data_IF_571616549801
#
_entry.id   IF_571616549801
#
_cell.length_a   1.000
_cell.length_b   1.000
_cell.length_c   1.000
_cell.angle_alpha   90.00
_cell.angle_beta   90.00
_cell.angle_gamma   90.00
#
_symmetry.space_group_name_H-M   'P 1'
#
loop_
_entity.id
_entity.type
_entity.pdbx_description
1 polymer ?
#
# COMPACT_ATOMS: atom_id res chain seq x y z
N UNK A 1 1.46 -4.10 -16.06
CA UNK A 1 2.13 -5.38 -15.21
C UNK A 1 1.33 -5.84 -14.37
N UNK A 2 0.91 -6.90 -14.29
CA UNK A 2 0.57 -7.65 -12.97
C UNK A 2 1.54 -7.45 -11.60
N UNK A 3 1.14 -6.76 -10.66
CA UNK A 3 1.71 -6.93 -9.32
C UNK A 3 0.75 -7.61 -8.09
N UNK A 4 1.18 -8.06 -6.95
CA UNK A 4 0.47 -8.32 -5.86
C UNK A 4 1.49 -8.44 -4.50
N UNK A 5 1.10 -8.23 -3.29
CA UNK A 5 1.75 -8.31 -2.87
C UNK A 5 1.35 -7.91 -1.16
N UNK A 6 1.77 -7.51 0.15
CA UNK A 6 0.94 -6.89 0.96
C UNK A 6 1.44 -5.76 1.62
N UNK A 7 0.23 -4.68 1.62
CA UNK A 7 0.53 -3.53 1.68
C UNK A 7 0.60 -2.97 3.20
N UNK A 8 0.48 -3.57 4.02
CA UNK A 8 0.41 -3.48 5.56
C UNK A 8 0.00 -4.85 6.42
N UNK A 9 0.89 -5.07 7.51
CA UNK A 9 0.86 -6.68 8.03
C UNK A 9 0.25 -6.05 9.56
N UNK A 10 0.04 -7.30 9.82
CA UNK A 10 -0.70 -6.69 11.29
C UNK A 10 0.05 -7.29 12.93
N UNK A 11 0.06 -6.15 13.68
CA UNK A 11 0.86 -6.63 14.94
C UNK A 11 2.50 -5.72 14.71
N UNK A 12 2.50 -5.80 13.49
CA UNK A 12 3.94 -5.08 13.03
C UNK A 12 4.31 -3.62 13.12
N UNK A 13 5.64 -3.15 13.83
CA UNK A 13 5.07 -1.80 13.86
C UNK A 13 6.23 -1.07 12.20
N UNK A 14 6.01 -0.34 12.22
CA UNK A 14 6.76 0.32 10.66
C UNK A 14 7.25 0.93 11.82
N UNK A 15 8.72 1.87 10.67
CA UNK A 15 9.90 2.91 11.55
C UNK A 15 9.21 3.95 12.25
N UNK A 16 7.90 4.40 11.84
CA UNK A 16 7.51 5.85 12.37
C UNK A 16 6.60 5.22 13.84
N UNK A 17 6.75 3.93 14.59
CA UNK A 17 6.09 3.20 15.54
C UNK A 17 4.61 3.09 15.52
N UNK A 18 3.92 3.10 13.95
CA UNK A 18 2.40 2.88 14.03
C UNK A 18 2.60 1.00 13.57
N UNK A 19 1.12 0.90 14.33
CA UNK A 19 0.94 -0.63 14.40
C UNK A 19 -0.55 -0.98 13.98
N UNK A 20 -0.76 -0.94 12.68
CA UNK A 20 -2.11 -1.53 11.98
C UNK A 20 -2.88 -2.70 12.27
N UNK A 21 -3.97 -2.54 13.17
CA UNK A 21 -4.82 -3.57 13.70
C UNK A 21 -5.65 -3.94 12.19
N UNK A 22 -5.63 -5.95 12.76
CA UNK A 22 -6.87 -6.52 12.25
C UNK A 22 -8.49 -5.76 11.73
N UNK A 23 -8.58 -5.45 10.80
CA UNK A 23 -9.73 -4.61 10.51
C UNK A 23 -9.95 -3.03 10.00
N UNK A 24 -8.74 -2.52 10.17
CA UNK A 24 -8.32 -0.97 9.97
C UNK A 24 -8.99 -0.44 8.73
N UNK A 25 -8.72 -1.07 7.48
CA UNK A 25 -8.97 -0.92 6.64
C UNK A 25 -10.86 -1.10 6.00
N UNK A 26 -11.41 -1.93 7.29
CA UNK A 26 -12.44 -2.72 6.27
C UNK A 26 -13.67 -1.25 6.37
N UNK A 27 -13.90 -0.34 7.04
CA UNK A 27 -14.90 0.74 6.98
C UNK A 27 -14.24 1.81 5.78
N UNK A 28 -13.37 1.75 5.17
CA UNK A 28 -13.17 2.59 3.81
C UNK A 28 -12.87 1.71 2.67
N UNK A 29 -12.64 0.29 3.02
CA UNK A 29 -12.50 -0.14 1.60
C UNK A 29 -14.24 -0.72 1.31
N UNK A 30 -15.09 -0.57 2.47
CA UNK A 30 -16.66 -0.69 2.49
C UNK A 30 -17.03 0.23 1.52
N UNK A 31 -16.47 1.70 2.25
CA UNK A 31 -17.13 2.96 1.31
C UNK A 31 -16.65 3.47 -0.25
N UNK A 32 -15.59 2.57 -0.39
CA UNK A 32 -14.60 2.91 -1.70
C UNK A 32 -14.34 1.76 -2.33
N UNK A 33 -14.40 0.84 -2.20
CA UNK A 33 -13.31 -0.42 -2.82
C UNK A 33 -12.02 0.01 -3.13
N UNK A 34 -11.90 -1.12 -3.91
CA UNK A 34 -10.44 -1.00 -4.66
C UNK A 34 -9.64 0.32 -5.32
N UNK A 35 -10.85 0.51 -6.41
CA UNK A 35 -10.75 1.72 -7.10
C UNK A 35 -10.86 3.10 -6.72
N UNK A 36 -11.22 2.98 -5.67
CA UNK A 36 -11.13 4.39 -4.49
C UNK A 36 -9.56 4.71 -4.11
N UNK A 37 -8.59 3.66 -4.15
CA UNK A 37 -6.87 3.76 -3.43
C UNK A 37 -6.41 4.23 -4.36
N UNK A 38 -5.40 5.16 -4.74
CA UNK A 38 -4.12 5.21 -5.78
C UNK A 38 -3.44 4.82 -5.57
N UNK A 39 -3.13 4.18 -6.71
CA UNK A 39 -1.85 3.41 -6.98
C UNK A 39 -0.43 4.53 -7.26
N UNK A 40 0.31 5.40 -6.72
CA UNK A 40 1.11 6.24 -6.82
C UNK A 40 2.45 5.31 -6.64
N UNK A 41 3.79 6.85 -7.15
CA UNK A 41 4.91 6.61 -6.80
C UNK A 41 5.53 7.33 -6.21
N UNK A 42 5.95 6.74 -5.15
CA UNK A 42 6.85 7.50 -3.92
C UNK A 42 5.86 8.79 -3.13
N UNK A 43 4.57 8.62 -3.45
CA UNK A 43 3.55 9.26 -2.08
C UNK A 43 3.66 10.60 -2.98
N UNK A 44 4.08 10.52 -4.46
CA UNK A 44 3.61 11.79 -5.48
C UNK A 44 2.18 11.84 -6.19
N UNK A 45 1.41 12.49 -5.95
CA UNK A 45 0.11 12.57 -6.30
C UNK A 45 0.11 13.13 -7.83
N UNK A 46 1.19 13.79 -8.62
CA UNK A 46 1.11 13.31 -10.07
C UNK A 46 1.46 12.29 -10.52
N UNK A 47 1.97 11.26 -9.43
CA UNK A 47 2.79 10.13 -10.06
C UNK A 47 1.69 9.00 -10.21
N UNK A 48 0.35 9.26 -10.61
CA UNK A 48 -0.40 8.08 -10.76
C UNK A 48 0.02 6.91 -11.63
N UNK A 49 0.54 5.69 -11.25
CA UNK A 49 0.87 4.60 -12.23
C UNK A 49 0.61 3.49 -12.32
N UNK A 50 -0.66 3.53 -11.94
CA UNK A 50 -1.80 2.48 -11.92
C UNK A 50 -2.91 1.72 -11.44
N UNK A 51 -3.02 1.22 -11.45
CA UNK A 51 -4.91 0.60 -10.44
C UNK A 51 -4.53 -0.73 -9.56
N UNK A 52 -5.30 -0.49 -8.56
CA UNK A 52 -4.92 -1.24 -7.63
C UNK A 52 -6.68 -2.23 -7.89
N UNK A 53 -6.83 -3.49 -8.27
CA UNK A 53 -7.64 -4.35 -8.67
C UNK A 53 -8.31 -5.29 -7.32
N UNK A 54 -7.94 -5.42 -6.42
CA UNK A 54 -8.05 -5.74 -5.35
C UNK A 54 -7.10 -5.29 -3.96
N UNK A 55 -7.77 -4.94 -3.24
CA UNK A 55 -7.25 -4.69 -1.72
C UNK A 55 -8.17 -5.66 -0.64
N UNK A 56 -7.44 -6.40 -0.13
CA UNK A 56 -8.33 -7.93 0.90
C UNK A 56 -7.99 -7.68 2.40
N UNK A 57 -8.27 -7.49 3.46
CA UNK A 57 -8.14 -7.66 4.60
C UNK A 57 -7.71 -9.23 4.96
N UNK A 58 -6.72 -9.68 5.14
CA UNK A 58 -6.50 -11.34 5.66
C UNK A 58 -6.05 -11.90 7.06
N UNK A 59 -5.38 -12.72 7.08
CA UNK A 59 -5.37 -12.89 8.44
C UNK A 59 -4.01 -12.37 8.99
N UNK A 60 -2.96 -12.23 7.57
CA UNK A 60 -1.71 -11.62 7.62
C UNK A 60 -1.62 -9.96 7.54
N UNK A 61 -2.23 -9.61 6.67
CA UNK A 61 -2.17 -7.98 6.22
C UNK A 61 -3.33 -7.43 5.58
N UNK A 62 -2.84 -6.45 4.64
CA UNK A 62 -3.88 -5.43 3.83
C UNK A 62 -3.21 -6.74 2.26
N UNK A 63 -3.70 -7.57 1.72
CA UNK A 63 -3.20 -7.61 0.75
C UNK A 63 -4.11 -7.22 -0.29
N UNK A 64 -2.73 -7.16 -1.27
CA UNK A 64 -3.04 -5.55 -2.45
C UNK A 64 -2.56 -6.73 -4.34
N UNK A 65 -3.53 -6.28 -4.95
CA UNK A 65 -3.28 -7.13 -6.13
C UNK A 65 -3.44 -5.76 -7.29
N UNK A 66 -2.83 -5.54 -8.29
CA UNK A 66 -3.07 -4.59 -9.22
C UNK A 66 -2.32 -4.65 -10.45
N UNK A 67 -2.46 -3.46 -11.55
CA UNK A 67 -1.72 -3.46 -12.67
C UNK A 67 -0.75 -1.86 -12.26
N UNK A 68 0.32 -1.95 -12.71
CA UNK A 68 1.51 -0.63 -13.40
C UNK A 68 1.15 -0.70 -14.96
N UNK A 69 0.82 0.47 -15.26
CA UNK A 69 0.45 1.03 -16.92
C UNK A 69 1.27 1.84 -17.14
N UNK A 70 2.10 2.14 -18.37
CA UNK A 70 2.62 2.91 -19.26
C UNK A 70 1.98 4.22 -19.79
N UNK A 71 0.72 4.62 -19.01
CA UNK A 71 0.02 6.03 -19.83
C UNK A 71 1.21 7.51 -19.49
N UNK A 72 2.37 7.27 -18.50
CA UNK A 72 2.96 8.19 -18.75
C UNK A 72 4.28 7.95 -18.41
N UNK A 73 5.98 8.97 -18.64
CA UNK A 73 7.14 8.66 -17.96
C UNK A 73 7.19 8.30 -16.89
N UNK A 74 5.95 8.16 -15.49
CA UNK A 74 6.02 8.21 -13.98
C UNK A 74 5.70 6.69 -13.83
N UNK A 75 4.87 6.25 -14.68
CA UNK A 75 4.26 5.18 -14.90
C UNK A 75 5.48 3.90 -15.57
N UNK A 76 5.84 4.89 -16.55
CA UNK A 76 7.20 3.56 -17.47
C UNK A 76 8.22 3.78 -16.69
N UNK A 77 8.52 4.75 -15.68
CA UNK A 77 9.79 4.58 -14.97
C UNK A 77 9.33 3.45 -13.76
N UNK A 78 8.39 3.33 -13.09
CA UNK A 78 7.90 3.18 -11.91
C UNK A 78 8.23 1.41 -12.39
N UNK A 79 7.46 0.87 -13.87
CA UNK A 79 7.15 -0.33 -14.48
C UNK A 79 8.81 -0.88 -14.58
N UNK A 80 9.69 -0.07 -15.16
CA UNK A 80 10.81 -0.47 -15.22
C UNK A 80 11.31 -0.97 -14.01
N UNK A 81 11.75 -0.08 -13.31
CA UNK A 81 12.04 -0.27 -12.04
C UNK A 81 11.62 -1.61 -10.86
N UNK A 82 10.61 -1.78 -11.39
CA UNK A 82 9.90 -2.90 -10.56
C UNK A 82 10.72 -4.43 -11.72
N UNK A 83 10.12 -4.33 -12.89
CA UNK A 83 10.35 -5.61 -13.66
C UNK A 83 11.72 -5.67 -13.55
N UNK A 84 13.34 -4.54 -12.99
CA UNK A 84 14.43 -4.90 -12.69
C UNK A 84 14.85 -5.11 -11.43
N UNK A 85 13.44 -5.54 -10.72
CA UNK A 85 13.93 -5.99 -9.10
C UNK A 85 14.60 -4.83 -8.29
N UNK A 86 14.26 -3.57 -8.78
CA UNK A 86 14.73 -2.31 -8.26
C UNK A 86 13.65 -1.65 -6.95
N UNK A 87 12.55 -2.01 -7.26
CA UNK A 87 11.78 -1.58 -6.62
C UNK A 87 10.51 -2.41 -6.66
N UNK A 88 10.00 -2.98 -5.32
CA UNK A 88 9.57 -3.69 -4.89
C UNK A 88 8.64 -3.61 -3.45
N UNK A 89 8.67 -2.16 -2.69
CA UNK A 89 7.93 -1.71 -1.87
C UNK A 89 6.77 -1.01 -1.84
N UNK A 90 6.05 -1.50 -1.03
CA UNK A 90 4.47 -0.99 -0.93
C UNK A 90 4.57 0.06 0.92
N UNK A 91 3.99 1.46 0.70
CA UNK A 91 3.42 2.03 1.72
C UNK A 91 1.97 2.42 1.61
N UNK A 92 1.94 2.65 2.80
CA UNK A 92 0.21 3.22 2.95
C UNK A 92 0.35 4.86 3.19
N UNK A 93 -0.66 5.26 2.49
CA UNK A 93 -1.21 6.67 2.67
C UNK A 93 -2.77 6.67 2.96
N UNK A 94 -2.34 7.49 4.36
CA UNK A 94 -3.87 7.34 5.50
C UNK A 94 -4.18 8.54 6.33
N UNK A 95 -5.53 8.92 6.09
CA UNK A 95 -5.93 9.48 7.22
C UNK A 95 -6.41 8.84 8.18
N UNK A 96 -5.70 8.72 9.50
CA UNK A 96 -6.12 8.37 10.82
C UNK A 96 -7.28 8.63 11.68
N UNK A 97 -8.22 7.74 11.53
CA UNK A 97 -9.71 7.94 12.17
C UNK A 97 -10.10 7.74 13.38
N UNK A 98 -9.40 6.38 14.09
CA UNK A 98 -8.98 6.31 15.41
C UNK A 98 -7.65 5.31 15.45
N UNK A 99 -7.18 5.66 16.69
CA UNK A 99 -6.19 5.12 17.14
C UNK A 99 -5.90 5.07 19.20
N UNK A 100 -4.95 4.00 19.16
CA UNK A 100 -4.89 4.33 20.33
C UNK A 100 -3.15 4.03 20.67
N UNK A 101 -2.78 4.43 22.22
CA UNK A 101 -1.26 3.95 22.14
C UNK A 101 -1.32 2.58 22.98
N UNK A 102 -0.10 2.46 22.36
CA UNK A 102 0.37 1.19 23.56
C UNK A 102 1.93 1.47 23.74
N UNK A 103 2.13 2.10 25.14
CA UNK A 103 3.68 2.49 25.52
C UNK A 103 3.95 3.78 24.25
N UNK A 104 5.24 3.62 23.69
CA UNK A 104 5.44 4.39 22.58
C UNK A 104 5.01 4.15 21.11
N UNK A 105 4.50 2.87 21.07
CA UNK A 105 3.71 2.90 19.79
C UNK A 105 2.05 3.89 19.71
N UNK A 106 2.04 3.78 18.09
CA UNK A 106 0.25 4.00 18.30
C UNK A 106 -0.26 3.28 17.36
N UNK A 107 -1.38 2.43 17.85
CA UNK A 107 -2.03 1.22 17.39
C UNK A 107 -3.16 2.08 16.67
N UNK A 108 -3.21 2.19 14.88
CA UNK A 108 -4.64 2.27 14.16
C UNK A 108 -5.38 1.56 14.49
N UNK A 109 -6.12 1.65 14.48
CA UNK A 109 -8.20 0.78 14.69
C UNK A 109 -8.86 0.98 13.38
N UNK A 110 -8.89 2.13 13.47
CA UNK A 110 -9.25 2.51 11.87
C UNK A 110 -8.52 3.76 11.35
N UNK A 111 -8.47 3.66 10.02
CA UNK A 111 -8.18 4.73 8.79
C UNK A 111 -8.80 5.01 7.86
N UNK A 112 -8.61 5.82 7.10
CA UNK A 112 -8.91 6.66 5.88
C UNK A 112 -8.13 5.75 4.74
N UNK A 113 -8.07 5.03 3.82
CA UNK A 113 -6.98 4.22 3.18
C UNK A 113 -7.10 5.35 1.87
N UNK A 114 -5.75 6.38 1.69
CA UNK A 114 -6.12 6.95 0.16
C UNK A 114 -5.17 6.71 -0.93
N UNK A 115 -4.25 6.17 -0.67
CA UNK A 115 -3.41 5.52 -1.31
C UNK A 115 -2.68 4.26 -1.18
N UNK A 116 -2.45 3.31 -2.12
CA UNK A 116 -1.05 2.67 -1.19
C UNK A 116 -0.40 2.85 -2.83
N UNK A 117 1.12 2.98 -2.35
CA UNK A 117 1.96 3.56 -2.91
C UNK A 117 3.49 2.50 -3.71
N UNK A 118 4.13 2.68 -5.05
CA UNK A 118 4.97 1.86 -4.94
C UNK A 118 6.17 3.12 -4.50
N UNK A 119 6.98 2.26 -3.99
CA UNK A 119 8.45 2.70 -2.82
C UNK A 119 9.75 2.64 -3.09
N UNK A 120 10.52 2.86 -2.89
CA UNK A 120 11.91 2.46 -2.65
C UNK A 120 12.07 1.51 -1.45
N UNK A 121 11.84 2.71 -0.26
CA UNK A 121 11.94 2.40 1.28
C UNK A 121 10.44 2.54 1.38
N UNK A 122 9.86 1.22 1.67
CA UNK A 122 8.64 1.09 2.87
C UNK A 122 8.54 1.84 4.13
N UNK A 123 7.39 2.45 5.13
CA UNK A 123 8.08 2.52 6.19
C UNK A 123 7.86 0.95 7.06
N UNK A 124 6.87 0.00 6.28
CA UNK A 124 7.00 -1.27 6.83
C UNK A 124 7.84 -2.06 6.24
N UNK A 125 8.83 -2.81 6.83
CA UNK A 125 10.21 -3.23 5.79
C UNK A 125 9.45 -4.43 4.94
N UNK A 126 8.54 -5.09 5.51
CA UNK A 126 8.02 -6.51 5.12
C UNK A 126 6.44 -6.12 4.08
N UNK A 127 6.35 -4.72 3.67
CA UNK A 127 4.85 -4.43 3.37
C UNK A 127 5.96 -3.93 1.46
N UNK A 128 5.81 -5.44 0.44
CA UNK A 128 6.86 -5.87 -0.47
C UNK A 128 5.32 -6.19 -1.61
N UNK A 129 6.02 -5.95 -3.05
CA UNK A 129 4.95 -7.00 -3.66
C UNK A 129 5.96 -7.97 -5.00
N UNK A 130 5.92 -8.39 -5.57
CA UNK A 130 5.87 -9.33 -6.43
C UNK A 130 5.33 -9.08 -7.87
N UNK A 131 6.26 -9.16 -8.52
CA UNK A 131 5.46 -8.62 -10.39
C UNK A 131 5.93 -9.96 -11.06
N UNK A 132 4.52 -10.09 -11.88
CA UNK A 132 4.60 -11.11 -12.61
C UNK A 132 4.77 -10.40 -14.50
N UNK A 133 4.98 -11.12 -15.14
CA UNK A 133 5.27 -11.32 -16.03
C UNK A 133 4.43 -12.37 -16.87
N UNK A 134 2.73 -11.09 -17.43
CA UNK A 134 2.47 -12.13 -18.41
C UNK A 134 2.96 -11.60 -20.39
#
# INVERSE_FOLDING_TARGET
>A
MSIEGYASLWGVADLNGDVVAKGAFAASLARTGAGGVRMLHQHEARAVVGVWDALVEDDRGLRVGGRIFDWSPEARYARALARAGALDGLSIGFRSRRARRDGRLRVLTEVELWEVSLVTFPMLPGARFQSSRL
#
